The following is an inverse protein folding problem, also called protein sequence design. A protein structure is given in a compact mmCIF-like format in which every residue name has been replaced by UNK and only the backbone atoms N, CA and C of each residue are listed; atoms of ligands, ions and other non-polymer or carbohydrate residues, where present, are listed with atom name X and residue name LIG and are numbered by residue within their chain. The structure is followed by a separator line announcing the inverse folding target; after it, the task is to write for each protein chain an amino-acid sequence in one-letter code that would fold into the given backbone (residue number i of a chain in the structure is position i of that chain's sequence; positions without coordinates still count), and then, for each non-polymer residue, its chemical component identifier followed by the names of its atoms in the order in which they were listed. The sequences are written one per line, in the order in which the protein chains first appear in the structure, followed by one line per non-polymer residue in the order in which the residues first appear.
data_IF_276247551968
#
_entry.id   IF_276247551968
#
_cell.length_a   1.000
_cell.length_b   1.000
_cell.length_c   1.000
_cell.angle_alpha   90.00
_cell.angle_beta   90.00
_cell.angle_gamma   90.00
#
_symmetry.space_group_name_H-M   'P 1'
#
loop_
_entity.id
_entity.type
_entity.pdbx_description
1 polymer ?
#
# COMPACT_ATOMS: atom_id res chain seq x y z
N UNK A 1 -16.37 24.20 -0.30
CA UNK A 1 -15.49 23.35 -0.43
C UNK A 1 -14.46 24.13 0.82
N UNK A 2 -13.87 23.99 1.42
CA UNK A 2 -13.13 25.04 2.29
C UNK A 2 -11.48 24.53 2.49
N UNK A 3 -10.78 25.77 3.01
CA UNK A 3 -9.48 25.66 3.34
C UNK A 3 -8.88 24.73 4.25
N UNK A 4 -9.89 23.97 4.97
CA UNK A 4 -9.62 23.19 6.04
C UNK A 4 -9.59 21.41 4.94
N UNK A 5 -10.65 21.43 4.43
CA UNK A 5 -10.56 20.10 2.95
C UNK A 5 -8.95 20.11 2.19
N UNK A 6 -8.67 21.63 1.68
CA UNK A 6 -7.41 21.33 0.74
C UNK A 6 -6.41 21.25 1.49
N UNK A 7 -6.18 21.88 3.03
CA UNK A 7 -4.92 21.46 3.72
C UNK A 7 -4.18 19.86 3.83
N UNK A 8 -5.70 19.30 4.33
CA UNK A 8 -5.75 17.54 4.29
C UNK A 8 -5.36 17.09 3.57
N UNK A 9 -6.22 17.43 2.44
CA UNK A 9 -6.32 16.71 0.94
C UNK A 9 -4.67 16.99 0.65
N UNK A 10 -4.24 17.90 0.27
CA UNK A 10 -2.54 18.58 0.11
C UNK A 10 -1.67 17.57 0.49
N UNK A 11 -1.83 17.37 1.78
CA UNK A 11 -0.81 16.96 3.03
C UNK A 11 -1.27 15.46 1.97
N UNK A 12 -2.19 15.06 2.30
CA UNK A 12 -2.29 13.04 2.11
C UNK A 12 -1.66 13.42 0.24
N UNK A 13 -2.36 14.07 -0.34
CA UNK A 13 -1.25 13.69 -1.80
C UNK A 13 -0.31 13.90 -1.77
N UNK A 14 0.51 14.52 -0.98
CA UNK A 14 2.00 14.47 -0.82
C UNK A 14 2.40 13.55 -0.13
N UNK A 15 1.92 13.08 0.96
CA UNK A 15 2.50 11.83 1.71
C UNK A 15 2.48 10.57 0.61
N UNK A 16 1.47 9.93 0.20
CA UNK A 16 0.95 9.01 -0.98
C UNK A 16 2.51 9.40 -2.09
N UNK A 17 2.53 10.67 -2.46
CA UNK A 17 3.65 11.13 -3.80
C UNK A 17 5.19 10.30 -3.49
N UNK A 18 5.51 10.79 -2.19
CA UNK A 18 6.70 10.81 -1.73
C UNK A 18 6.85 9.29 -1.79
N UNK A 19 5.74 8.38 -0.76
CA UNK A 19 5.90 6.61 -0.82
C UNK A 19 5.86 6.41 -2.37
N UNK A 20 5.42 6.77 -3.27
CA UNK A 20 5.09 6.13 -4.50
C UNK A 20 6.66 6.51 -5.20
N UNK A 21 7.02 7.70 -5.05
CA UNK A 21 8.36 8.04 -5.70
C UNK A 21 9.63 6.85 -5.22
N UNK A 22 9.34 5.72 -4.57
CA UNK A 22 10.66 4.96 -4.54
C UNK A 22 11.00 5.01 -3.26
N UNK A 23 10.02 6.13 -2.60
CA UNK A 23 10.42 6.01 -0.52
C UNK A 23 9.66 4.79 -0.03
N UNK A 24 10.29 3.63 -0.02
CA UNK A 24 10.02 2.53 0.70
C UNK A 24 9.81 2.51 2.56
N UNK A 25 9.18 3.74 2.75
CA UNK A 25 8.44 3.59 4.02
C UNK A 25 7.03 3.57 3.94
N UNK A 26 6.82 3.51 5.43
CA UNK A 26 5.12 3.43 5.70
C UNK A 26 4.58 4.82 5.66
N UNK A 27 4.81 5.82 5.14
CA UNK A 27 4.60 7.07 4.81
C UNK A 27 2.99 7.03 4.23
N UNK A 28 3.29 6.47 3.16
CA UNK A 28 1.88 5.82 2.06
C UNK A 28 0.62 6.00 3.13
N UNK A 29 0.62 5.08 4.00
CA UNK A 29 -0.43 4.58 5.30
C UNK A 29 -0.82 5.56 5.94
N UNK A 30 0.16 6.69 6.22
CA UNK A 30 -0.82 7.64 6.89
C UNK A 30 -1.44 8.92 6.19
N UNK A 31 -1.98 8.62 4.55
CA UNK A 31 -2.38 9.68 3.77
C UNK A 31 -3.82 9.46 3.60
N UNK A 32 -4.63 8.48 3.87
CA UNK A 32 -5.64 8.34 4.07
C UNK A 32 -6.48 8.99 5.33
N UNK A 33 -5.86 8.23 6.41
CA UNK A 33 -5.90 8.52 7.77
C UNK A 33 -6.45 10.23 7.62
N UNK A 34 -5.11 11.02 7.38
CA UNK A 34 -4.82 12.61 7.83
C UNK A 34 -6.51 12.96 6.68
N UNK A 35 -6.48 12.46 5.30
CA UNK A 35 -7.68 12.83 4.87
C UNK A 35 -8.41 12.84 5.51
N UNK A 36 -9.21 11.76 5.70
CA UNK A 36 -10.13 11.39 6.75
C UNK A 36 -10.73 12.34 7.48
N UNK A 37 -9.45 12.95 8.20
CA UNK A 37 -10.14 13.74 9.64
C UNK A 37 -10.96 15.43 8.66
N UNK A 38 -11.11 15.36 7.18
CA UNK A 38 -11.67 16.34 6.42
C UNK A 38 -12.55 16.10 5.67
N UNK A 39 -12.94 14.70 5.31
CA UNK A 39 -13.74 14.15 4.46
C UNK A 39 -13.23 12.88 4.39
N UNK A 40 -14.57 11.80 3.88
CA UNK A 40 -14.90 10.64 3.58
C UNK A 40 -14.45 9.46 3.53
N UNK A 41 -13.44 8.34 3.79
CA UNK A 41 -11.97 7.59 3.34
C UNK A 41 -12.41 7.04 2.26
N UNK A 42 -13.61 7.07 1.84
CA UNK A 42 -13.57 6.81 0.33
C UNK A 42 -13.80 8.07 -0.55
N UNK A 43 -13.82 9.53 -0.37
CA UNK A 43 -14.16 10.19 -1.00
C UNK A 43 -11.84 10.27 -0.95
N UNK A 44 -11.35 10.00 0.22
CA UNK A 44 -9.78 10.24 0.01
C UNK A 44 -9.52 9.64 -0.67
N UNK A 45 -9.88 7.96 -0.90
CA UNK A 45 -9.17 7.04 -1.84
C UNK A 45 -9.54 7.59 -3.46
N UNK A 46 -10.95 8.12 -3.32
CA UNK A 46 -11.22 8.35 -5.11
C UNK A 46 -10.29 9.70 -5.12
N UNK A 47 -9.88 10.88 -4.37
CA UNK A 47 -9.19 11.91 -5.13
C UNK A 47 -7.60 11.30 -5.16
N UNK A 48 -7.23 10.04 -4.75
CA UNK A 48 -5.79 9.56 -4.78
C UNK A 48 -5.92 8.85 -6.11
N UNK A 49 -7.11 8.21 -6.75
CA UNK A 49 -6.93 7.40 -7.64
C UNK A 49 -6.36 7.71 -9.09
N UNK A 50 -6.75 8.71 -9.52
CA UNK A 50 -6.41 9.68 -10.93
C UNK A 50 -4.85 10.03 -10.72
N UNK A 51 -4.56 10.42 -10.01
CA UNK A 51 -2.89 10.18 -9.21
C UNK A 51 -2.44 9.34 -9.37
N UNK A 52 -2.74 8.18 -8.26
CA UNK A 52 -2.36 6.94 -8.85
C UNK A 52 -2.47 6.23 -10.13
N UNK A 53 -3.05 6.51 -10.48
CA UNK A 53 -2.77 5.70 -12.07
C UNK A 53 -2.00 6.46 -13.35
N UNK A 54 -1.97 7.76 -12.87
CA UNK A 54 -0.86 8.13 -13.56
C UNK A 54 0.48 7.96 -13.13
N UNK A 55 0.85 7.68 -12.16
CA UNK A 55 2.32 7.22 -11.20
C UNK A 55 2.53 6.37 -11.54
N UNK A 56 1.60 5.39 -11.61
CA UNK A 56 1.66 3.26 -12.22
C UNK A 56 1.81 3.65 -13.15
N UNK A 57 1.09 4.11 -14.38
CA UNK A 57 1.26 4.49 -15.99
C UNK A 57 3.31 4.47 -16.05
N UNK A 58 3.45 5.94 -15.25
CA UNK A 58 5.08 6.40 -15.71
C UNK A 58 5.86 5.60 -15.14
N UNK A 59 5.60 4.29 -13.82
CA UNK A 59 6.38 4.01 -13.16
C UNK A 59 6.39 2.47 -13.96
N UNK A 60 5.26 2.31 -14.56
CA UNK A 60 5.43 0.94 -15.35
C UNK A 60 5.91 0.75 -16.62
N UNK A 61 6.06 2.40 -17.29
CA UNK A 61 7.18 2.36 -18.14
C UNK A 61 8.66 2.12 -17.80
N UNK A 62 8.78 3.32 -16.88
CA UNK A 62 10.45 3.18 -16.30
C UNK A 62 11.04 1.60 -15.94
N UNK A 63 10.02 1.32 -15.26
CA UNK A 63 10.45 -0.20 -14.58
C UNK A 63 9.84 -1.46 -15.90
N UNK A 64 9.84 -1.37 -16.97
CA UNK A 64 9.14 -2.27 -17.81
C UNK A 64 10.18 -3.86 -17.83
N UNK A 65 9.82 -4.76 -17.69
CA UNK A 65 10.77 -5.76 -17.61
C UNK A 65 11.97 -5.97 -16.29
N UNK A 66 11.52 -5.16 -15.53
CA UNK A 66 12.91 -5.17 -14.09
C UNK A 66 12.34 -5.74 -13.16
N UNK A 67 11.51 -6.23 -13.12
CA UNK A 67 11.23 -7.46 -12.17
C UNK A 67 11.41 -8.78 -11.90
N UNK A 68 11.32 -9.09 -10.48
CA UNK A 68 11.61 -10.59 -10.09
C UNK A 68 10.56 -11.52 -10.80
N UNK A 69 10.73 -11.97 -11.58
CA UNK A 69 9.55 -13.15 -12.14
C UNK A 69 9.37 -14.43 -10.47
N UNK A 70 10.20 -14.81 -9.98
CA UNK A 70 9.95 -15.59 -8.78
C UNK A 70 9.37 -14.98 -7.83
N UNK A 71 9.35 -13.98 -7.33
CA UNK A 71 8.41 -12.94 -6.49
C UNK A 71 7.16 -12.92 -6.93
N UNK A 72 7.16 -12.14 -8.05
CA UNK A 72 5.75 -12.30 -8.83
C UNK A 72 5.00 -12.82 -8.95
N UNK A 73 5.31 -14.38 -8.93
CA UNK A 73 4.68 -15.84 -9.03
C UNK A 73 4.09 -15.74 -7.60
N UNK A 74 4.55 -15.65 -6.43
CA UNK A 74 4.34 -15.61 -4.75
C UNK A 74 3.68 -14.61 -4.58
N UNK A 75 3.63 -13.48 -5.18
CA UNK A 75 2.87 -12.16 -4.61
C UNK A 75 1.38 -12.23 -5.41
N UNK A 76 1.43 -11.99 -7.10
CA UNK A 76 0.19 -11.96 -7.89
C UNK A 76 -1.02 -12.68 -7.17
N UNK A 77 -1.00 -13.65 -7.30
CA UNK A 77 -2.31 -14.83 -6.62
C UNK A 77 -2.75 -14.63 -5.22
N UNK A 78 -1.83 -14.46 -4.40
CA UNK A 78 -3.05 -13.94 -3.21
C UNK A 78 -3.10 -12.76 -3.10
N UNK A 79 -2.12 -11.81 -3.63
CA UNK A 79 -2.79 -10.31 -3.93
C UNK A 79 -4.18 -10.23 -4.71
N UNK A 80 -4.43 -10.84 -5.47
CA UNK A 80 -5.63 -11.02 -6.18
C UNK A 80 -6.81 -11.60 -5.67
N UNK A 81 -6.82 -12.45 -4.40
CA UNK A 81 -7.31 -13.18 -3.35
C UNK A 81 -8.06 -12.01 -2.58
N UNK A 82 -6.71 -11.11 -2.25
CA UNK A 82 -7.17 -9.91 -1.48
C UNK A 82 -7.93 -9.25 -1.54
N UNK A 83 -7.36 -8.64 -3.08
CA UNK A 83 -8.50 -7.53 -3.69
C UNK A 83 -9.91 -8.17 -4.10
N UNK A 84 -9.90 -9.34 -4.18
CA UNK A 84 -11.77 -9.96 -4.67
C UNK A 84 -11.95 -10.40 -3.17
N UNK A 85 -11.32 -10.55 -1.83
CA UNK A 85 -11.86 -10.61 -0.59
C UNK A 85 -12.19 -8.94 0.19
N UNK A 86 -11.88 -7.96 -0.34
CA UNK A 86 -11.72 -6.71 -0.17
C UNK A 86 -13.06 -6.33 -0.65
N UNK A 87 -13.06 -6.58 -2.35
CA UNK A 87 -14.56 -5.99 -3.47
C UNK A 87 -15.56 -6.74 -2.67
N UNK A 88 -15.72 -8.02 -2.08
CA UNK A 88 -16.74 -8.79 -1.79
C UNK A 88 -17.20 -8.19 -0.68
N UNK A 89 -16.29 -7.62 0.44
CA UNK A 89 -16.76 -6.91 1.81
C UNK A 89 -16.80 -5.42 1.97
N UNK A 90 -16.21 -4.82 0.63
CA UNK A 90 -16.46 -3.47 0.75
C UNK A 90 -17.91 -3.11 0.79
N UNK A 91 -19.13 -3.67 0.12
CA UNK A 91 -20.27 -3.13 -0.41
C UNK A 91 -21.04 -3.46 1.18
N UNK A 92 -20.75 -4.18 2.31
CA UNK A 92 -20.97 -4.93 3.19
C UNK A 92 -20.74 -3.88 4.58
N UNK A 93 -19.87 -2.97 4.52
CA UNK A 93 -19.02 -2.11 5.38
C UNK A 93 -19.38 -1.07 5.59
N UNK A 94 -20.02 0.18 6.55
CA UNK A 94 -20.04 1.07 7.20
C UNK A 94 -18.91 2.31 6.55
N UNK A 95 -18.73 3.30 6.27
CA UNK A 95 -17.89 4.65 6.46
C UNK A 95 -16.94 4.63 7.72
N UNK A 96 -18.04 4.58 8.99
CA UNK A 96 -17.37 4.36 10.34
C UNK A 96 -16.25 3.27 9.95
N UNK A 97 -17.00 2.19 10.44
CA UNK A 97 -16.42 0.35 10.37
C UNK A 97 -14.80 0.61 9.40
N UNK A 98 -14.86 1.29 7.60
CA UNK A 98 -13.60 1.68 7.25
C UNK A 98 -12.54 2.39 7.75
N UNK A 99 -13.25 3.64 8.49
CA UNK A 99 -12.40 4.75 9.22
C UNK A 99 -11.67 3.93 10.21
N UNK A 100 -12.48 3.36 10.99
CA UNK A 100 -11.90 2.03 12.35
C UNK A 100 -10.97 1.18 11.46
N UNK A 101 -10.73 0.65 10.66
CA UNK A 101 -10.27 -0.48 10.14
C UNK A 101 -8.98 0.40 9.25
N UNK A 102 -8.85 1.55 8.71
CA UNK A 102 -7.46 1.86 8.18
C UNK A 102 -7.15 2.38 9.52
N UNK A 103 -7.65 3.14 10.50
CA UNK A 103 -7.00 3.44 11.79
C UNK A 103 -6.35 2.22 12.42
N UNK A 104 -6.70 1.36 12.36
CA UNK A 104 -6.27 -0.36 13.23
C UNK A 104 -4.63 -0.67 12.36
N UNK A 105 -5.36 -0.26 10.60
CA UNK A 105 -4.04 -0.72 9.45
C UNK A 105 -2.75 0.00 9.94
N UNK A 106 -3.43 1.35 10.38
CA UNK A 106 -2.27 2.28 10.42
C UNK A 106 -1.36 2.31 11.66
N UNK A 107 -1.94 1.90 12.74
CA UNK A 107 -1.64 1.76 13.72
C UNK A 107 -0.59 0.10 13.70
N UNK A 108 -1.47 -0.68 13.39
CA UNK A 108 -0.69 -1.94 13.99
C UNK A 108 0.58 -2.09 12.88
N UNK A 109 0.92 -1.00 11.40
CA UNK A 109 1.73 -1.02 10.76
C UNK A 109 3.24 -0.11 11.06
N UNK A 110 2.90 0.77 11.84
CA UNK A 110 3.54 2.10 12.54
C UNK A 110 4.28 1.00 13.15
N UNK A 111 3.40 0.15 14.15
CA UNK A 111 4.31 -0.70 15.35
C UNK A 111 5.19 -2.03 14.42
N UNK A 112 5.03 -2.10 13.49
CA UNK A 112 5.70 -3.25 12.88
C UNK A 112 6.60 -2.97 12.38
N UNK A 113 6.18 -1.60 11.57
CA UNK A 113 7.96 -1.05 11.13
C UNK A 113 8.74 -0.91 12.02
N UNK A 114 8.58 0.00 13.49
CA UNK A 114 9.55 0.21 14.64
C UNK A 114 10.05 -1.22 15.07
N UNK A 115 9.53 -1.80 15.03
CA UNK A 115 9.73 -3.85 15.81
C UNK A 115 11.00 -4.32 14.00
N UNK A 116 10.38 -3.76 13.16
CA UNK A 116 11.61 -4.17 12.25
C UNK A 116 12.54 -3.96 11.81
N UNK A 117 12.98 -2.60 12.46
CA UNK A 117 14.06 -1.96 12.76
C UNK A 117 15.16 -2.29 13.14
N UNK A 118 14.71 -3.63 14.03
CA UNK A 118 15.68 -4.22 15.08
C UNK A 118 16.08 -5.73 14.44
N UNK A 119 16.03 -5.42 12.86
CA UNK A 119 17.06 -7.03 12.45
C UNK A 119 16.44 -8.32 12.22
N UNK A 120 15.48 -8.58 13.39
CA UNK A 120 15.75 -9.77 14.17
C UNK A 120 14.52 -10.94 13.23
N UNK A 121 13.89 -10.44 12.95
CA UNK A 121 12.24 -11.15 13.07
C UNK A 121 11.51 -11.99 11.22
N UNK A 122 11.85 -11.53 10.41
CA UNK A 122 11.84 -12.02 8.99
C UNK A 122 12.26 -12.61 7.99
N UNK A 123 12.94 -13.84 8.38
CA UNK A 123 13.41 -14.53 7.07
C UNK A 123 12.37 -14.77 6.16
N UNK A 124 12.58 -14.38 4.49
CA UNK A 124 11.42 -14.38 4.02
C UNK A 124 11.30 -15.55 3.54
N UNK A 125 10.37 -15.94 3.65
CA UNK A 125 9.64 -17.55 3.68
C UNK A 125 8.54 -17.48 2.41
N UNK A 126 8.36 -18.46 1.95
CA UNK A 126 7.34 -18.45 0.72
C UNK A 126 5.68 -18.28 1.43
N UNK A 127 5.79 -18.73 2.57
CA UNK A 127 4.31 -18.66 3.23
C UNK A 127 4.21 -17.22 4.27
N UNK A 128 5.47 -16.62 4.20
CA UNK A 128 5.30 -15.13 4.52
C UNK A 128 4.90 -14.41 3.51
N UNK A 129 5.62 -14.84 2.54
CA UNK A 129 4.92 -13.98 1.33
C UNK A 129 4.02 -13.86 0.80
N UNK A 130 2.99 -15.50 0.70
CA UNK A 130 2.15 -15.43 0.84
C UNK A 130 0.95 -14.74 1.58
N UNK A 131 1.12 -14.73 2.54
CA UNK A 131 0.41 -13.92 3.66
C UNK A 131 0.19 -12.55 3.69
N UNK A 132 1.70 -11.66 3.42
CA UNK A 132 2.13 -10.46 3.29
C UNK A 132 1.34 -9.60 2.16
N UNK A 133 0.89 -10.63 0.84
CA UNK A 133 0.75 -10.80 -0.44
C UNK A 133 -1.01 -10.55 -0.16
N UNK A 134 -1.52 -11.59 0.79
CA UNK A 134 -2.81 -11.23 0.94
C UNK A 134 -3.47 -10.08 1.47
N UNK A 135 -2.74 -9.67 2.13
CA UNK A 135 -3.18 -8.49 3.26
C UNK A 135 -2.88 -7.22 2.23
N UNK A 136 -1.60 -7.11 1.64
CA UNK A 136 -1.36 -6.44 0.39
C UNK A 136 -1.91 -6.17 -0.64
N UNK A 137 -3.60 -7.23 -1.22
CA UNK A 137 -4.23 -7.28 -2.01
C UNK A 137 -5.30 -6.86 -1.32
N UNK A 138 -5.81 -6.83 -0.43
CA UNK A 138 -6.73 -6.04 0.82
C UNK A 138 -6.36 -4.46 0.90
N UNK A 139 -5.45 -4.30 1.78
CA UNK A 139 -5.03 -2.93 1.45
C UNK A 139 -4.92 -2.02 0.51
N UNK A 140 -4.45 -2.93 -0.72
CA UNK A 140 -4.53 -2.42 -2.04
C UNK A 140 -5.81 -1.43 -2.25
N UNK A 141 -6.91 -2.72 -2.23
CA UNK A 141 -8.35 -2.30 -2.39
C UNK A 141 -8.80 -1.37 -1.83
N UNK A 142 -8.88 -1.18 -0.29
CA UNK A 142 -9.29 -0.42 0.69
C UNK A 142 -8.64 1.07 0.69
N UNK A 143 -7.28 1.32 0.58
CA UNK A 143 -6.59 2.19 0.74
C UNK A 143 -5.57 2.41 0.03
N UNK A 144 -5.47 1.70 -0.89
CA UNK A 144 -4.11 2.04 -1.87
C UNK A 144 -2.70 1.40 -1.38
N UNK A 145 -2.86 0.55 -0.37
CA UNK A 145 -1.02 0.77 0.45
C UNK A 145 -1.32 -0.55 0.73
N UNK A 146 -1.36 -1.51 -0.82
CA UNK A 146 -0.42 -3.04 -0.31
C UNK A 146 0.73 -2.65 -0.78
N UNK A 147 1.41 -1.77 -1.03
CA UNK A 147 2.92 -2.16 -0.88
C UNK A 147 3.45 -2.02 0.52
N UNK A 148 2.88 -1.18 1.68
CA UNK A 148 3.51 -1.50 3.08
C UNK A 148 3.48 -3.02 3.36
N UNK A 149 2.30 -3.99 3.44
CA UNK A 149 2.38 -5.44 3.47
C UNK A 149 3.27 -6.36 2.88
N UNK A 150 3.78 -5.71 1.89
CA UNK A 150 4.46 -6.33 1.05
C UNK A 150 6.15 -6.29 1.10
N UNK A 151 6.11 -4.87 1.58
CA UNK A 151 7.73 -4.58 2.62
C UNK A 151 8.14 -5.46 3.19
N UNK A 152 7.29 -5.91 4.04
CA UNK A 152 7.50 -6.85 5.20
C UNK A 152 8.10 -8.59 4.50
N UNK A 153 7.88 -8.69 3.53
CA UNK A 153 8.01 -9.63 2.64
C UNK A 153 9.54 -9.26 1.77
N UNK A 154 9.07 -8.01 0.70
CA UNK A 154 10.40 -7.81 0.00
C UNK A 154 11.85 -6.99 0.51
N UNK A 155 11.90 -6.19 1.54
CA UNK A 155 12.44 -5.56 2.04
C UNK A 155 13.90 -6.86 2.96
N UNK A 156 13.49 -7.37 3.61
CA UNK A 156 13.75 -8.57 3.94
C UNK A 156 15.21 -9.56 2.82
N UNK A 157 14.66 -9.42 1.50
CA UNK A 157 15.13 -10.06 0.70
C UNK A 157 16.57 -9.55 -0.04
N UNK A 158 16.87 -8.12 0.27
CA UNK A 158 17.88 -7.23 -0.44
C UNK A 158 17.54 -7.28 -1.65
N UNK A 159 17.06 -7.36 -2.57
CA UNK A 159 16.79 -7.02 -3.90
C UNK A 159 17.69 -6.10 -4.27
N UNK A 160 18.27 -6.13 -5.23
CA UNK A 160 18.70 -4.81 -6.32
C UNK A 160 17.73 -3.66 -6.23
N UNK A 161 17.51 -2.58 -5.93
CA UNK A 161 16.83 -1.12 -6.12
C UNK A 161 15.82 -1.24 -7.40
N UNK A 162 16.33 -1.86 -8.07
CA UNK A 162 15.77 -1.16 -9.56
C UNK A 162 14.77 -2.85 -9.29
N UNK A 163 15.15 -3.98 -9.44
CA UNK A 163 14.19 -4.94 -9.06
C UNK A 163 13.48 -4.78 -8.14
N UNK A 164 13.69 -4.28 -7.15
CA UNK A 164 12.95 -3.85 -5.99
C UNK A 164 11.21 -3.23 -6.50
N UNK A 165 11.61 -2.23 -6.88
CA UNK A 165 10.83 -1.07 -7.33
C UNK A 165 9.91 -1.68 -8.47
N UNK A 166 10.82 -2.25 -9.46
CA UNK A 166 10.05 -2.65 -10.51
C UNK A 166 9.02 -4.22 -10.16
N UNK A 167 9.63 -5.27 -9.37
CA UNK A 167 8.54 -6.21 -8.90
C UNK A 167 7.14 -5.32 -7.99
N UNK A 168 7.56 -4.52 -7.18
CA UNK A 168 6.63 -3.50 -6.43
C UNK A 168 5.43 -2.86 -7.49
N UNK A 169 5.99 -2.41 -8.30
CA UNK A 169 5.06 -1.33 -9.33
C UNK A 169 4.10 -2.44 -10.56
N UNK A 170 4.59 -3.52 -10.66
CA UNK A 170 4.11 -4.50 -11.47
C UNK A 170 2.55 -5.04 -10.28
N UNK A 171 2.93 -5.18 -8.91
CA UNK A 171 2.36 -5.93 -8.12
C UNK A 171 1.43 -5.34 -7.34
N UNK A 172 1.41 -3.65 -7.54
CA UNK A 172 0.83 -2.28 -7.05
C UNK A 172 1.13 -1.20 -7.58
#
# INVERSE_FOLDING_TARGET
MDLYFYLFASIGVILFGISKGGFAGPIAILSIPVMSLSMSPITAAAILLPVLLVMDVVAMYIYWNKWDVKNIKIILPPAMIGILIGTLTFGFISEDIIRIIIGCIAIIFILMSLLQQSNKFIKPTKNKGLFWSLIGGYTSFIIHSGGTPINFYLLPQKLNKTTYVGTMTLAF
#
